data_IF_732442978517
#
_entry.id   IF_732442978517
#
_cell.length_a   1.000
_cell.length_b   1.000
_cell.length_c   1.000
_cell.angle_alpha   90.00
_cell.angle_beta   90.00
_cell.angle_gamma   90.00
#
_symmetry.space_group_name_H-M   'P 1'
#
loop_
_entity.id
_entity.type
_entity.pdbx_description
1 polymer ?
#
# COMPACT_ATOMS: atom_id res chain seq x y z
N UNK A 1 -47.30 -0.93 -16.34
CA UNK A 1 -46.70 -1.28 -14.49
C UNK A 1 -45.00 -0.82 -15.25
N UNK A 2 -44.89 0.00 -13.98
CA UNK A 2 -43.74 0.34 -13.85
C UNK A 2 -42.79 -0.75 -13.16
N UNK A 3 -41.92 -1.02 -13.40
CA UNK A 3 -41.23 -1.71 -13.00
C UNK A 3 -40.03 -1.13 -12.17
N UNK A 4 -40.43 -0.89 -10.73
CA UNK A 4 -39.41 -0.18 -9.67
C UNK A 4 -38.35 -1.35 -9.50
N UNK A 5 -37.33 -0.54 -10.25
CA UNK A 5 -35.58 -1.44 -9.97
C UNK A 5 -35.50 -0.67 -8.27
N UNK A 6 -35.41 -1.62 -7.45
CA UNK A 6 -35.15 -1.46 -6.26
C UNK A 6 -33.16 -1.79 -6.14
N UNK A 7 -32.93 -1.00 -5.63
CA UNK A 7 -30.92 -0.64 -5.29
C UNK A 7 -31.24 -0.65 -3.70
N UNK A 8 -30.17 -1.99 -2.96
CA UNK A 8 -29.90 -1.85 -1.54
C UNK A 8 -28.44 -1.63 -1.46
N UNK A 9 -28.47 -1.23 -0.67
CA UNK A 9 -27.00 -1.17 -0.12
C UNK A 9 -26.54 -0.94 1.04
N UNK A 10 -25.82 -2.54 1.39
CA UNK A 10 -25.17 -3.27 2.48
C UNK A 10 -24.88 -2.26 3.22
N UNK A 11 -24.55 -2.44 4.64
CA UNK A 11 -23.76 -1.56 5.80
C UNK A 11 -23.21 -2.60 6.83
N UNK A 12 -22.08 -2.76 7.12
CA UNK A 12 -20.78 -1.76 6.70
C UNK A 12 -20.38 -2.16 5.28
N UNK A 13 -19.83 -1.68 4.70
CA UNK A 13 -19.13 -1.30 3.28
C UNK A 13 -18.22 -0.49 3.32
N UNK A 14 -17.00 -0.98 2.31
CA UNK A 14 -16.05 -0.08 1.75
C UNK A 14 -14.93 -0.56 2.68
N UNK A 15 -13.98 0.23 3.12
CA UNK A 15 -13.04 0.50 3.68
C UNK A 15 -12.88 0.13 5.29
N UNK A 16 -12.05 -1.18 5.66
CA UNK A 16 -11.98 -1.39 7.01
C UNK A 16 -10.69 -0.27 7.69
N UNK A 17 -10.69 -0.68 9.09
CA UNK A 17 -9.10 0.42 9.87
C UNK A 17 -8.04 -0.03 8.81
N UNK A 18 -7.48 -1.35 8.63
CA UNK A 18 -6.43 -1.74 8.09
C UNK A 18 -6.27 -1.05 6.64
N UNK A 19 -7.17 -0.95 5.76
CA UNK A 19 -7.25 -0.38 4.64
C UNK A 19 -6.88 0.96 4.79
N UNK A 20 -7.53 1.60 5.55
CA UNK A 20 -7.40 3.47 5.72
C UNK A 20 -6.04 3.10 6.20
N UNK A 21 -5.83 2.36 7.34
CA UNK A 21 -4.18 2.81 7.94
C UNK A 21 -3.16 2.81 6.40
N UNK A 22 -3.32 1.22 6.02
CA UNK A 22 -2.37 1.24 4.65
C UNK A 22 -2.01 2.33 3.73
N UNK A 23 -3.39 2.97 3.10
CA UNK A 23 -3.37 4.03 2.72
C UNK A 23 -2.52 5.09 3.19
N UNK A 24 -2.91 5.51 4.21
CA UNK A 24 -2.46 6.66 4.88
C UNK A 24 -1.12 6.87 5.15
N UNK A 25 -0.65 5.59 5.59
CA UNK A 25 1.21 5.51 5.61
C UNK A 25 1.57 5.74 4.29
N UNK A 26 1.31 5.25 3.58
CA UNK A 26 1.68 6.02 1.82
C UNK A 26 1.91 7.35 2.00
N UNK A 27 0.68 7.98 2.33
CA UNK A 27 0.20 9.44 1.79
C UNK A 27 1.74 9.67 2.79
N UNK A 28 1.03 9.37 3.96
CA UNK A 28 2.43 9.86 4.84
C UNK A 28 3.70 10.07 4.44
N UNK A 29 4.06 9.21 4.14
CA UNK A 29 5.56 9.18 3.48
C UNK A 29 5.59 9.53 2.46
N UNK A 30 4.94 10.09 1.72
CA UNK A 30 4.68 10.86 0.16
C UNK A 30 5.04 12.30 0.42
N UNK A 31 4.51 12.77 2.01
CA UNK A 31 4.48 13.79 2.14
C UNK A 31 6.17 14.07 3.26
N UNK A 32 6.58 13.50 3.85
CA UNK A 32 7.71 13.04 4.23
C UNK A 32 9.21 12.98 4.28
N UNK A 33 8.91 11.70 2.88
CA UNK A 33 10.11 11.51 2.09
C UNK A 33 10.47 12.43 0.93
N UNK A 34 11.63 12.16 0.39
CA UNK A 34 11.65 12.66 -1.02
C UNK A 34 11.18 11.68 -2.24
N UNK A 35 10.45 11.62 -3.04
CA UNK A 35 9.85 11.20 -3.83
C UNK A 35 10.91 10.47 -4.67
N UNK A 36 10.99 9.01 -5.48
CA UNK A 36 9.53 8.08 -5.15
C UNK A 36 9.99 7.49 -3.97
N UNK A 37 8.69 7.24 -3.45
CA UNK A 37 8.57 6.49 -2.33
C UNK A 37 7.94 4.82 -3.15
N UNK A 38 8.75 3.65 -2.09
CA UNK A 38 8.65 2.50 -2.75
C UNK A 38 7.90 1.37 -1.63
N UNK A 39 6.83 1.25 -2.64
CA UNK A 39 6.00 -0.36 -2.03
C UNK A 39 6.37 -1.66 -2.48
N UNK A 40 6.58 -2.10 -1.57
CA UNK A 40 6.66 -4.01 -1.84
C UNK A 40 4.97 -4.67 -1.87
N UNK A 41 4.80 -4.85 -3.80
CA UNK A 41 3.79 -5.17 -4.26
C UNK A 41 2.34 -4.21 -3.49
N UNK A 42 1.17 -4.63 -4.23
CA UNK A 42 -0.14 -3.70 -4.10
C UNK A 42 -0.15 -3.02 -2.64
N UNK A 43 -0.48 -2.06 -1.90
CA UNK A 43 -0.78 -1.58 -0.60
C UNK A 43 -2.51 -2.50 -0.05
N UNK A 44 -2.76 -2.44 -1.35
CA UNK A 44 -4.31 -2.95 -1.09
C UNK A 44 -4.45 -3.53 -2.65
N UNK A 45 -5.55 -4.23 -2.63
CA UNK A 45 -5.90 -4.87 -3.82
C UNK A 45 -7.15 -4.07 -4.54
N UNK A 46 -6.76 -2.78 -5.15
CA UNK A 46 -7.56 -1.79 -5.40
C UNK A 46 -7.12 -0.67 -6.46
N UNK A 47 -7.13 -1.29 -7.55
CA UNK A 47 -6.75 -0.49 -8.92
C UNK A 47 -6.70 0.97 -8.77
N UNK A 48 -7.64 1.45 -8.63
CA UNK A 48 -7.94 2.91 -8.07
C UNK A 48 -7.07 3.35 -7.25
N UNK A 49 -7.03 2.79 -6.02
CA UNK A 49 -5.97 3.24 -4.88
C UNK A 49 -5.26 3.34 -5.58
N UNK A 50 -3.98 2.30 -6.00
CA UNK A 50 -2.98 1.91 -6.69
C UNK A 50 -2.62 3.05 -7.90
N UNK A 51 -3.47 3.45 -8.34
CA UNK A 51 -3.52 4.85 -9.91
C UNK A 51 -3.13 5.92 -9.08
N UNK A 52 -4.01 6.19 -7.75
CA UNK A 52 -3.74 7.60 -7.27
C UNK A 52 -2.92 7.73 -6.56
N UNK A 53 -1.92 6.45 -5.50
CA UNK A 53 -1.01 6.68 -5.13
C UNK A 53 0.09 6.72 -5.81
N UNK A 54 0.15 5.84 -7.69
CA UNK A 54 1.30 5.81 -8.42
C UNK A 54 1.34 7.18 -8.97
N UNK A 55 0.13 8.34 -8.76
CA UNK A 55 0.10 9.53 -9.70
C UNK A 55 1.00 10.41 -8.84
N UNK A 56 0.35 10.24 -6.95
CA UNK A 56 1.23 10.93 -6.18
C UNK A 56 2.93 10.30 -5.95
N UNK A 57 3.24 9.32 -6.53
CA UNK A 57 4.62 9.46 -6.57
C UNK A 57 5.10 8.36 -5.70
N UNK A 58 4.19 7.08 -5.85
CA UNK A 58 4.63 5.36 -5.35
C UNK A 58 4.94 4.95 -6.74
N UNK A 59 6.08 4.44 -6.23
CA UNK A 59 6.60 2.99 -6.91
C UNK A 59 6.11 1.65 -6.25
N UNK A 60 5.38 0.76 -6.91
CA UNK A 60 5.03 -0.55 -6.79
C UNK A 60 6.06 -1.63 -6.99
N UNK A 61 6.72 -2.01 -6.28
CA UNK A 61 7.36 -3.57 -7.27
C UNK A 61 7.21 -4.78 -6.63
N UNK A 62 7.62 -5.62 -7.20
CA UNK A 62 7.35 -6.70 -6.88
C UNK A 62 8.32 -7.72 -6.49
N UNK A 63 9.93 -7.15 -5.75
CA UNK A 63 10.81 -7.41 -5.78
C UNK A 63 11.33 -6.39 -4.80
N UNK A 64 12.41 -6.42 -3.77
CA UNK A 64 13.45 -5.86 -3.09
C UNK A 64 14.40 -5.30 -3.60
N UNK A 65 14.99 -6.02 -4.83
CA UNK A 65 15.90 -5.56 -5.44
C UNK A 65 15.76 -4.09 -6.85
N UNK A 66 14.18 -4.45 -7.17
CA UNK A 66 14.11 -3.03 -7.96
C UNK A 66 14.70 -1.71 -6.88
N UNK A 67 14.37 -1.56 -5.68
CA UNK A 67 14.04 -0.59 -4.29
C UNK A 67 15.83 0.17 -4.74
N UNK A 68 16.11 0.96 -4.96
CA UNK A 68 17.71 1.68 -4.38
C UNK A 68 18.01 1.49 -2.68
N UNK A 69 18.93 1.22 -2.92
CA UNK A 69 19.84 1.28 -1.47
C UNK A 69 19.70 2.64 -0.77
N UNK A 70 19.43 2.24 0.69
CA UNK A 70 19.31 3.41 1.66
C UNK A 70 17.61 4.02 1.03
N UNK A 71 16.86 3.91 0.27
CA UNK A 71 15.65 4.02 -0.04
C UNK A 71 14.51 3.86 0.84
N UNK A 72 13.01 4.77 0.98
CA UNK A 72 11.99 3.78 2.06
C UNK A 72 11.61 2.72 1.30
N UNK A 73 11.05 1.85 1.78
CA UNK A 73 10.05 0.57 1.54
C UNK A 73 9.22 0.23 2.29
N UNK A 74 8.04 0.56 1.98
CA UNK A 74 6.62 0.36 3.00
C UNK A 74 6.52 -0.76 2.17
N UNK A 75 5.96 -1.73 3.14
CA UNK A 75 5.12 -3.24 3.11
C UNK A 75 4.05 -3.22 3.29
N UNK A 76 3.00 -3.97 2.79
CA UNK A 76 1.76 -4.02 2.16
C UNK A 76 1.11 -4.31 3.20
N UNK A 77 -0.62 -3.79 3.46
CA UNK A 77 -1.32 -4.63 4.39
C UNK A 77 -1.51 -5.97 4.74
N UNK A 78 -0.81 -6.73 3.71
CA UNK A 78 -1.20 -7.85 3.75
C UNK A 78 -0.16 -8.89 4.84
N UNK A 79 0.97 -8.17 4.72
CA UNK A 79 2.00 -8.46 5.70
C UNK A 79 3.39 -9.22 4.38
N UNK A 80 4.28 -9.67 4.96
CA UNK A 80 5.32 -10.00 4.42
C UNK A 80 6.19 -11.23 5.24
N UNK A 81 6.78 -12.00 4.74
CA UNK A 81 7.44 -13.26 5.60
C UNK A 81 8.81 -12.66 6.17
N UNK A 82 8.87 -13.04 6.97
CA UNK A 82 10.55 -12.97 7.99
C UNK A 82 11.78 -12.66 7.16
N UNK A 83 12.18 -13.69 5.59
CA UNK A 83 12.62 -13.99 5.02
C UNK A 83 12.64 -12.33 3.93
N UNK A 84 11.60 -12.05 3.76
CA UNK A 84 11.38 -10.47 3.31
C UNK A 84 12.26 -9.06 4.28
N UNK A 85 11.68 -9.18 5.39
CA UNK A 85 12.35 -8.49 6.35
C UNK A 85 13.74 -8.47 6.37
N UNK A 86 14.00 -9.41 6.75
CA UNK A 86 15.46 -9.57 6.66
C UNK A 86 16.42 -9.07 5.43
N UNK A 87 16.26 -9.62 4.08
CA UNK A 87 16.12 -9.34 2.56
C UNK A 87 16.73 -7.41 2.72
N UNK A 88 15.48 -6.90 3.04
CA UNK A 88 15.38 -5.62 3.20
C UNK A 88 16.32 -4.75 4.22
N UNK A 89 16.63 -5.50 5.28
CA UNK A 89 17.88 -5.16 6.11
C UNK A 89 19.30 -5.22 5.42
N UNK A 90 19.06 -6.47 5.43
CA UNK A 90 20.34 -6.21 4.02
C UNK A 90 20.60 -5.76 2.77
N UNK A 91 19.82 -5.30 2.77
CA UNK A 91 19.68 -4.13 1.41
C UNK A 91 19.84 -2.59 1.57
N UNK A 92 19.83 -2.60 3.41
CA UNK A 92 19.92 -1.34 4.39
C UNK A 92 18.63 -0.34 3.29
N UNK A 93 17.41 -0.82 3.34
CA UNK A 93 16.11 -0.29 3.29
C UNK A 93 15.23 0.31 4.11
N UNK A 94 15.07 1.53 4.37
CA UNK A 94 14.34 2.20 5.25
C UNK A 94 12.81 1.30 5.32
N UNK A 95 12.83 0.76 6.28
CA UNK A 95 11.56 -0.44 6.36
C UNK A 95 10.14 0.64 6.71
N UNK A 96 9.24 0.76 6.43
CA UNK A 96 8.08 0.85 7.07
C UNK A 96 6.65 -0.34 6.78
N UNK A 97 6.08 -0.93 8.45
CA UNK A 97 4.95 -1.74 8.06
C UNK A 97 3.69 -0.96 8.04
N UNK A 98 3.22 -1.50 7.14
CA UNK A 98 1.77 -1.25 6.92
C UNK A 98 0.89 -2.48 6.79
N UNK A 99 1.13 -3.68 7.56
CA UNK A 99 0.66 -4.68 7.93
C UNK A 99 -0.59 -4.47 8.82
N UNK A 100 -1.69 -4.78 8.31
CA UNK A 100 -3.00 -5.09 9.12
C UNK A 100 -2.48 -5.64 10.72
N UNK A 101 -2.79 -5.19 11.99
CA UNK A 101 -2.77 -5.33 12.85
C UNK A 101 -3.62 -6.99 13.19
#
# INVERSE_FOLDING_TARGET
MENSFQIYLASPRGFCAGVERAIETVKLCLEKYDRPVYVLHEIVHNKHVIGELEESGAIFVENLKAIPRGEVCIFSAHGVSVEIETEAELLGLRTIDATCP
#
